data_IF_007817838381
#
_entry.id   IF_007817838381
#
_cell.length_a   1.000
_cell.length_b   1.000
_cell.length_c   1.000
_cell.angle_alpha   90.00
_cell.angle_beta   90.00
_cell.angle_gamma   90.00
#
_symmetry.space_group_name_H-M   'P 1'
#
loop_
_entity.id
_entity.type
_entity.pdbx_description
1 polymer ?
#
# COMPACT_ATOMS: atom_id res chain seq x y z
N UNK A 1 -7.59 -8.76 0.64
CA UNK A 1 -7.86 -8.44 -0.63
C UNK A 1 -7.57 -7.48 -1.27
N UNK A 2 -7.09 -7.28 -2.37
CA UNK A 2 -6.41 -5.74 -3.41
C UNK A 2 -7.32 -5.60 -4.54
N UNK A 3 -8.07 -3.99 -3.61
CA UNK A 3 -8.76 -3.70 -4.66
C UNK A 3 -8.10 -2.75 -6.07
N UNK A 4 -8.50 -2.60 -6.94
CA UNK A 4 -8.12 -1.64 -8.08
C UNK A 4 -9.02 -0.61 -8.07
N UNK A 5 -9.01 0.57 -7.64
CA UNK A 5 -10.13 1.96 -7.73
C UNK A 5 -9.69 2.54 -8.93
N UNK A 6 -10.63 3.36 -9.39
CA UNK A 6 -10.60 4.62 -10.18
C UNK A 6 -11.36 5.50 -9.44
N UNK A 7 -11.15 6.84 -9.19
CA UNK A 7 -12.17 7.71 -8.38
C UNK A 7 -12.08 8.85 -9.35
N UNK A 8 -13.33 9.54 -9.71
CA UNK A 8 -13.30 11.05 -10.36
C UNK A 8 -12.89 12.17 -9.55
N UNK A 9 -11.85 12.82 -9.32
CA UNK A 9 -11.13 13.60 -8.56
C UNK A 9 -12.38 14.91 -8.67
N UNK A 10 -13.30 15.55 -7.26
CA UNK A 10 -14.11 16.40 -7.19
C UNK A 10 -13.30 17.44 -6.78
N UNK A 11 -13.22 18.69 -8.13
CA UNK A 11 -12.41 19.78 -7.89
C UNK A 11 -13.08 20.52 -6.94
N UNK A 12 -14.05 20.58 -5.76
CA UNK A 12 -14.38 21.45 -4.72
C UNK A 12 -13.84 20.87 -4.01
N UNK A 13 -13.72 19.34 -3.59
CA UNK A 13 -12.99 18.63 -2.27
C UNK A 13 -11.13 18.51 -2.37
N UNK A 14 -10.68 19.26 -3.66
CA UNK A 14 -9.05 18.50 -3.93
C UNK A 14 -8.56 19.19 -2.60
N UNK A 15 -8.63 20.47 -2.24
CA UNK A 15 -8.05 21.24 -1.22
C UNK A 15 -7.94 19.83 0.32
N UNK A 16 -9.41 19.54 0.62
CA UNK A 16 -9.76 19.04 1.50
C UNK A 16 -9.09 17.49 1.60
N UNK A 17 -8.84 17.16 0.60
CA UNK A 17 -8.12 15.57 0.28
C UNK A 17 -6.67 15.68 0.57
N UNK A 18 -6.37 16.75 -0.08
CA UNK A 18 -4.83 17.44 -0.06
C UNK A 18 -4.60 17.73 1.50
N UNK A 19 -5.56 18.02 2.36
CA UNK A 19 -5.27 18.65 3.55
C UNK A 19 -5.27 17.26 4.62
N UNK A 20 -6.33 16.29 3.68
CA UNK A 20 -6.33 15.22 4.59
C UNK A 20 -5.14 13.83 4.62
N UNK A 21 -4.62 14.37 3.18
CA UNK A 21 -3.86 13.35 3.15
C UNK A 21 -2.32 13.88 3.58
N UNK A 22 -1.73 14.76 3.63
CA UNK A 22 -0.85 15.59 4.50
C UNK A 22 -0.85 15.70 5.50
N UNK A 23 -2.24 15.90 6.62
CA UNK A 23 -2.14 15.74 8.16
C UNK A 23 -2.28 14.28 8.43
N UNK A 24 -2.91 13.19 7.44
CA UNK A 24 -3.19 11.94 8.16
C UNK A 24 -4.69 12.24 8.72
N UNK A 25 -5.45 12.73 8.49
CA UNK A 25 -6.44 13.13 9.03
C UNK A 25 -7.96 12.36 8.07
N UNK A 26 -7.49 12.27 6.86
CA UNK A 26 -8.43 11.35 5.98
C UNK A 26 -9.47 10.15 6.70
N UNK A 27 -10.53 9.88 6.74
CA UNK A 27 -10.99 8.59 7.19
C UNK A 27 -10.66 8.68 8.32
N UNK A 28 -10.26 9.72 9.30
CA UNK A 28 -9.91 9.34 10.54
C UNK A 28 -11.31 8.85 11.34
N UNK A 29 -10.83 8.17 12.61
CA UNK A 29 -12.00 7.17 13.35
C UNK A 29 -12.53 6.49 12.76
N UNK A 30 -12.08 5.89 11.55
CA UNK A 30 -12.85 4.67 10.73
C UNK A 30 -11.62 3.55 10.52
N UNK A 31 -12.50 2.70 10.48
CA UNK A 31 -11.96 0.77 10.38
C UNK A 31 -10.72 0.83 9.24
N UNK A 32 -10.52 1.66 8.56
CA UNK A 32 -10.27 1.24 7.19
C UNK A 32 -9.16 2.83 6.54
N UNK A 33 -9.07 3.41 8.42
CA UNK A 33 -8.26 4.72 8.04
C UNK A 33 -6.82 4.73 7.54
N UNK A 34 -6.20 3.89 8.38
CA UNK A 34 -4.79 3.43 7.46
C UNK A 34 -4.87 2.73 6.59
N UNK A 35 -5.69 2.02 5.91
CA UNK A 35 -5.85 1.41 4.37
C UNK A 35 -5.54 2.37 3.49
N UNK A 36 -6.51 3.43 3.56
CA UNK A 36 -7.03 4.63 3.02
C UNK A 36 -6.92 5.58 2.60
N UNK A 37 -5.33 5.93 3.37
CA UNK A 37 -4.34 6.71 4.03
C UNK A 37 -3.13 6.32 3.12
N UNK A 38 -3.00 4.80 3.37
CA UNK A 38 -1.37 4.33 2.49
C UNK A 38 -2.13 4.02 1.27
N UNK A 39 -3.19 3.85 0.89
CA UNK A 39 -3.32 3.87 -0.86
C UNK A 39 -3.52 4.71 -1.83
N UNK A 40 -4.10 6.23 -0.82
CA UNK A 40 -4.49 7.16 -1.27
C UNK A 40 -2.96 7.86 -1.74
N UNK A 41 -1.99 7.27 -0.90
CA UNK A 41 -0.48 8.22 -0.70
C UNK A 41 0.02 7.66 -1.85
N UNK A 42 -0.30 6.49 -2.58
CA UNK A 42 0.42 5.94 -3.78
C UNK A 42 -0.33 6.20 -5.05
N UNK A 43 -1.54 7.14 -4.41
CA UNK A 43 -2.52 7.29 -5.95
C UNK A 43 -1.77 7.85 -6.75
N UNK A 44 -2.24 7.65 -8.48
CA UNK A 44 -1.75 8.09 -9.65
C UNK A 44 -2.95 9.22 -9.94
N UNK A 45 -3.14 9.87 -10.54
CA UNK A 45 -3.70 10.84 -11.41
C UNK A 45 -3.72 10.97 -12.89
N UNK A 46 -4.56 10.85 -13.46
CA UNK A 46 -4.58 10.57 -14.95
C UNK A 46 -4.83 12.03 -15.45
N UNK A 47 -4.68 12.18 -16.80
CA UNK A 47 -5.29 13.60 -17.82
C UNK A 47 -6.84 14.39 -17.50
N UNK A 48 -7.44 12.91 -17.58
CA UNK A 48 -8.99 12.99 -16.98
C UNK A 48 -9.31 13.02 -15.78
N UNK A 49 -8.30 13.61 -14.81
CA UNK A 49 -8.65 13.50 -13.32
C UNK A 49 -9.40 12.28 -12.59
N UNK A 50 -9.04 11.19 -13.44
CA UNK A 50 -9.48 9.95 -12.76
C UNK A 50 -7.95 9.46 -11.66
N UNK A 51 -8.56 9.53 -10.34
CA UNK A 51 -7.54 8.57 -9.43
C UNK A 51 -7.48 7.52 -9.34
N UNK A 52 -6.33 6.95 -9.22
CA UNK A 52 -6.02 5.36 -9.46
C UNK A 52 -5.30 4.98 -8.35
N UNK A 53 -5.70 3.88 -7.26
CA UNK A 53 -5.23 3.37 -6.41
C UNK A 53 -5.21 2.10 -6.03
N UNK A 54 -4.60 1.05 -5.35
CA UNK A 54 -4.53 -0.08 -4.90
C UNK A 54 -5.07 -0.06 -3.15
N UNK A 55 -6.13 -0.41 -3.00
CA UNK A 55 -6.57 -0.56 -1.19
C UNK A 55 -5.94 -2.04 -0.92
N UNK A 56 -5.81 -2.28 -0.05
CA UNK A 56 -5.42 -3.48 0.58
C UNK A 56 -6.14 -3.92 1.62
N UNK A 57 -7.24 -4.72 1.39
CA UNK A 57 -8.27 -4.94 2.78
C UNK A 57 -8.10 -6.55 3.48
N UNK A 58 -7.97 -6.21 4.84
CA UNK A 58 -7.72 -7.49 5.77
C UNK A 58 -9.20 -8.00 5.83
N UNK A 59 -10.33 -7.60 5.50
CA UNK A 59 -11.50 -8.34 6.19
C UNK A 59 -11.88 -9.69 5.73
N UNK A 60 -11.79 -10.44 6.35
CA UNK A 60 -12.55 -11.74 5.87
C UNK A 60 -13.64 -11.89 5.24
N UNK A 61 -14.43 -11.33 4.93
CA UNK A 61 -15.41 -11.19 4.07
C UNK A 61 -14.95 -11.18 2.21
N UNK A 62 -15.29 -11.80 1.14
CA UNK A 62 -14.96 -11.87 0.22
C UNK A 62 -15.81 -11.30 -0.14
N UNK A 63 -15.17 -10.86 -1.82
CA UNK A 63 -15.99 -9.86 -3.01
C UNK A 63 -16.23 -8.85 -2.60
N UNK A 64 -17.04 -7.53 -3.03
CA UNK A 64 -16.98 -6.43 -2.95
C UNK A 64 -17.47 -5.68 -1.69
N UNK A 65 -18.11 -6.77 -0.94
CA UNK A 65 -18.81 -6.19 0.37
C UNK A 65 -17.79 -5.23 1.20
N UNK A 66 -16.40 -5.92 1.38
CA UNK A 66 -15.63 -4.44 2.35
C UNK A 66 -15.36 -3.08 1.78
N UNK A 67 -15.65 -3.04 0.29
CA UNK A 67 -15.57 -2.07 -0.40
C UNK A 67 -16.70 -0.71 -0.20
N UNK A 68 -17.90 -2.10 0.26
CA UNK A 68 -18.94 -0.64 0.39
C UNK A 68 -19.14 0.26 1.77
N UNK A 69 -18.21 -0.49 2.57
CA UNK A 69 -17.97 0.55 3.93
C UNK A 69 -16.95 1.61 3.28
N UNK A 70 -16.59 1.80 2.75
CA UNK A 70 -15.73 2.52 2.18
C UNK A 70 -16.12 3.75 1.31
N UNK A 71 -16.65 2.94 0.07
CA UNK A 71 -17.24 3.92 -1.14
C UNK A 71 -17.66 5.31 -0.24
N UNK A 72 -18.77 5.29 0.44
CA UNK A 72 -19.58 6.35 1.10
C UNK A 72 -18.25 7.43 1.47
N UNK A 73 -17.47 6.99 1.89
CA UNK A 73 -16.22 8.10 2.50
C UNK A 73 -15.77 8.70 1.14
N UNK A 74 -15.26 7.62 0.40
CA UNK A 74 -14.50 7.72 -0.78
C UNK A 74 -15.30 9.41 -1.51
N UNK A 75 -16.58 8.95 -1.30
CA UNK A 75 -17.60 9.96 -2.24
C UNK A 75 -18.02 11.13 -1.77
N UNK A 76 -17.22 11.33 -0.52
CA UNK A 76 -17.34 12.69 0.38
C UNK A 76 -15.79 13.59 -0.35
N UNK A 77 -15.15 13.11 -1.29
CA UNK A 77 -13.73 13.30 -1.61
C UNK A 77 -13.82 13.30 -3.19
N UNK A 78 -14.37 12.54 -3.71
CA UNK A 78 -14.50 12.08 -5.15
C UNK A 78 -15.60 12.37 -5.83
N UNK A 79 -16.03 12.49 -6.69
CA UNK A 79 -17.19 12.86 -7.27
C UNK A 79 -18.09 11.51 -7.33
N UNK A 80 -17.69 10.23 -7.78
CA UNK A 80 -18.06 9.31 -7.63
C UNK A 80 -16.44 7.76 -8.09
N UNK A 81 -16.69 6.82 -7.55
CA UNK A 81 -16.50 5.51 -7.71
C UNK A 81 -16.38 5.28 -9.40
N UNK A 82 -15.63 4.83 -9.98
CA UNK A 82 -16.13 4.74 -11.58
C UNK A 82 -16.01 3.04 -11.97
N UNK A 83 -14.73 2.55 -11.22
CA UNK A 83 -14.59 1.51 -11.23
C UNK A 83 -14.02 0.74 -10.10
N UNK A 84 -14.20 -0.81 -9.53
CA UNK A 84 -13.88 -1.35 -8.33
C UNK A 84 -13.69 -2.66 -8.44
N UNK A 85 -12.17 -3.28 -8.83
CA UNK A 85 -11.72 -4.73 -9.53
C UNK A 85 -10.97 -5.32 -8.75
N UNK A 86 -10.76 -6.61 -8.74
CA UNK A 86 -9.76 -7.46 -8.35
C UNK A 86 -8.25 -6.71 -8.42
N UNK A 87 -7.29 -6.41 -8.20
CA UNK A 87 -6.25 -5.88 -8.33
C UNK A 87 -5.31 -7.37 -8.85
N UNK A 88 -5.24 -8.44 -8.29
CA UNK A 88 -4.66 -9.34 -8.12
C UNK A 88 -4.48 -9.99 -10.14
N UNK A 89 -3.75 -10.59 -10.42
CA UNK A 89 -3.12 -11.53 -11.30
C UNK A 89 -3.82 -12.46 -11.00
N UNK A 90 -4.85 -13.07 -11.18
CA UNK A 90 -5.57 -14.77 -10.42
C UNK A 90 -4.92 -16.01 -11.17
N UNK A 91 -4.26 -16.17 -12.21
CA UNK A 91 -3.01 -16.63 -12.94
C UNK A 91 -1.83 -16.69 -12.57
N UNK A 92 -1.34 -15.87 -11.46
CA UNK A 92 -0.08 -15.49 -10.96
C UNK A 92 -0.06 -15.32 -9.69
N UNK A 93 -1.20 -15.43 -8.82
CA UNK A 93 -1.36 -15.09 -7.32
C UNK A 93 -2.06 -16.33 -6.54
N UNK A 94 -1.40 -17.10 -6.38
CA UNK A 94 -1.74 -17.96 -5.31
C UNK A 94 -2.30 -17.73 -4.02
N UNK A 95 -3.76 -18.71 -3.49
CA UNK A 95 -4.38 -18.07 -2.42
C UNK A 95 -3.67 -17.92 -0.89
N UNK A 96 -2.16 -18.72 -0.50
CA UNK A 96 -1.44 -18.33 0.05
C UNK A 96 -0.63 -18.06 0.29
N UNK A 97 -0.40 -16.23 -0.21
CA UNK A 97 0.41 -15.06 -0.44
C UNK A 97 -0.30 -14.49 0.67
N UNK A 98 0.08 -15.00 2.14
CA UNK A 98 0.05 -13.93 3.60
C UNK A 98 0.89 -13.05 3.67
N UNK A 99 2.20 -12.74 2.26
CA UNK A 99 3.09 -12.19 2.82
C UNK A 99 3.37 -11.23 1.11
N UNK A 100 2.95 -12.03 0.60
CA UNK A 100 3.08 -11.53 -1.32
C UNK A 100 2.17 -10.63 -1.57
N UNK A 101 2.81 -9.66 -1.91
CA UNK A 101 2.47 -8.17 -2.82
C UNK A 101 2.58 -8.26 -4.04
N UNK A 102 1.64 -9.00 -4.55
CA UNK A 102 1.39 -9.44 -6.00
C UNK A 102 0.82 -8.02 -6.86
N UNK A 103 0.96 -6.48 -6.13
CA UNK A 103 0.33 -5.54 -7.01
C UNK A 103 1.28 -5.12 -6.53
N UNK A 104 2.41 -4.60 -6.07
CA UNK A 104 4.45 -4.02 -5.97
C UNK A 104 4.33 -3.93 -7.10
N UNK A 105 4.22 -4.60 -8.65
CA UNK A 105 5.01 -3.67 -9.50
C UNK A 105 3.55 -3.62 -10.65
N UNK A 106 2.54 -3.65 -10.39
CA UNK A 106 1.90 -2.76 -10.99
C UNK A 106 2.13 -1.03 -11.05
N UNK A 107 1.73 -0.53 -12.48
CA UNK A 107 2.40 0.56 -13.23
C UNK A 107 0.75 1.36 -12.89
N UNK A 108 0.54 2.62 -11.71
CA UNK A 108 -0.99 2.88 -11.89
C UNK A 108 -0.76 4.11 -13.35
N UNK A 109 -2.04 4.49 -14.12
CA UNK A 109 -1.07 5.77 -14.84
C UNK A 109 -1.05 7.07 -14.49
N UNK A 110 -0.92 7.93 -15.67
CA UNK A 110 -0.70 8.98 -14.61
C UNK A 110 0.61 9.67 -14.02
N UNK A 111 0.44 10.82 -13.24
CA UNK A 111 1.46 10.95 -12.17
C UNK A 111 1.17 11.20 -10.84
N UNK A 112 1.72 10.92 -9.79
CA UNK A 112 1.53 11.18 -8.26
C UNK A 112 0.35 11.62 -8.35
N UNK A 113 -0.61 11.50 -7.16
CA UNK A 113 -1.87 12.57 -6.97
C UNK A 113 -1.03 13.51 -5.84
N UNK A 114 -0.35 13.40 -5.03
CA UNK A 114 0.37 14.47 -4.33
C UNK A 114 1.01 15.35 -4.83
N UNK A 115 1.66 14.98 -6.16
CA UNK A 115 2.00 16.38 -6.54
C UNK A 115 0.82 16.80 -7.40
N UNK A 116 0.19 16.55 -8.09
CA UNK A 116 -1.22 17.34 -8.43
C UNK A 116 -1.76 18.07 -7.33
N UNK A 117 -2.02 18.24 -6.17
CA UNK A 117 -2.62 18.21 -5.14
C UNK A 117 -1.67 19.50 -4.54
N UNK A 118 -0.07 19.26 -4.80
CA UNK A 118 0.58 20.05 -4.28
C UNK A 118 1.08 21.56 -4.75
N UNK A 119 0.42 21.24 -6.22
CA UNK A 119 1.50 22.06 -7.25
C UNK A 119 -0.07 23.42 -6.75
N UNK A 120 -1.58 22.97 -6.05
CA UNK A 120 -2.60 23.82 -6.20
C UNK A 120 -2.14 24.47 -4.55
N UNK A 121 -1.41 23.57 -3.56
CA UNK A 121 -1.88 24.34 -2.22
C UNK A 121 -0.51 25.57 -1.72
N UNK A 122 0.25 25.96 -2.96
CA UNK A 122 1.63 26.68 -3.50
C UNK A 122 0.90 28.15 -3.52
N UNK A 123 -0.11 28.22 -3.41
CA UNK A 123 -1.23 29.43 -3.62
C UNK A 123 -1.71 29.97 -2.63
N UNK A 124 -1.51 29.44 -1.10
CA UNK A 124 -1.44 29.56 -0.02
C UNK A 124 -0.69 29.58 1.19
N UNK A 125 0.00 30.75 1.69
CA UNK A 125 0.42 30.77 2.79
C UNK A 125 0.33 29.95 4.11
N UNK A 126 -0.49 28.55 4.37
CA UNK A 126 -0.81 28.20 5.41
C UNK A 126 0.69 27.70 6.44
N UNK A 127 0.89 27.77 7.54
CA UNK A 127 1.86 28.06 8.48
C UNK A 127 2.49 26.41 8.65
N UNK A 128 3.76 25.87 8.92
CA UNK A 128 4.02 24.76 8.89
C UNK A 128 3.91 24.10 10.44
N UNK A 129 3.07 22.83 10.50
CA UNK A 129 2.69 22.48 11.76
C UNK A 129 3.00 21.02 11.57
N UNK A 130 4.89 20.81 11.73
CA UNK A 130 5.66 19.92 12.52
C UNK A 130 4.90 18.46 11.92
N UNK A 131 5.89 18.12 10.94
CA UNK A 131 6.13 16.29 11.14
C UNK A 131 5.29 15.90 11.68
N UNK A 132 3.80 15.42 11.29
CA UNK A 132 3.53 13.93 11.31
C UNK A 132 4.58 12.69 11.01
N UNK A 133 5.62 12.31 11.58
CA UNK A 133 6.37 11.27 11.26
C UNK A 133 5.84 10.08 11.37
N UNK A 134 4.74 9.45 10.22
CA UNK A 134 3.89 8.88 9.81
C UNK A 134 5.29 7.92 9.09
N UNK A 135 5.26 6.78 9.72
CA UNK A 135 6.65 5.97 9.38
C UNK A 135 5.79 4.42 8.83
N UNK A 136 5.18 4.59 7.20
CA UNK A 136 4.72 3.78 6.58
C UNK A 136 5.87 2.47 6.74
N UNK A 137 5.69 1.84 7.82
CA UNK A 137 6.11 0.78 8.55
C UNK A 137 5.69 -0.43 6.93
N UNK A 138 4.87 -0.68 6.43
CA UNK A 138 4.64 -1.68 5.42
C UNK A 138 5.54 -1.49 3.73
N UNK A 139 5.62 -0.20 3.66
CA UNK A 139 6.81 -0.01 2.71
C UNK A 139 8.24 0.21 3.06
N UNK A 140 8.74 -1.00 3.90
CA UNK A 140 10.25 -0.26 3.53
C UNK A 140 11.12 -0.49 2.10
N UNK A 141 11.59 0.73 1.51
CA UNK A 141 12.29 0.40 0.75
C UNK A 141 13.30 -0.29 0.36
N UNK A 142 13.30 -1.75 -0.07
CA UNK A 142 14.35 -2.63 0.06
C UNK A 142 15.46 -2.25 -0.64
N UNK A 143 17.09 -2.22 -0.06
CA UNK A 143 17.75 -1.88 -0.68
C UNK A 143 18.24 -3.00 -1.64
N UNK A 144 18.16 -3.16 -3.00
CA UNK A 144 18.47 -4.24 -3.65
C UNK A 144 19.65 -4.90 -3.45
N UNK A 145 20.58 -4.20 -3.88
CA UNK A 145 22.27 -4.25 -3.62
C UNK A 145 22.31 -4.65 -2.50
N UNK A 146 21.74 -4.34 -1.13
CA UNK A 146 22.25 -4.54 0.16
C UNK A 146 21.27 -6.31 0.60
N UNK A 147 20.33 -6.72 0.00
CA UNK A 147 19.72 -7.89 -0.08
C UNK A 147 20.68 -8.73 -1.14
N UNK A 148 21.22 -8.36 -2.60
CA UNK A 148 22.10 -9.26 -2.73
C UNK A 148 23.00 -9.91 -1.72
N UNK A 149 23.63 -8.66 -1.54
CA UNK A 149 25.74 -8.75 -0.69
C UNK A 149 24.53 -9.92 0.33
N UNK A 150 23.68 -9.89 1.30
CA UNK A 150 23.18 -10.53 2.09
C UNK A 150 22.45 -11.77 1.65
N UNK A 151 21.83 -12.38 0.62
CA UNK A 151 21.83 -13.63 -0.32
C UNK A 151 23.37 -14.52 -0.30
N UNK A 152 24.21 -13.73 -0.80
CA UNK A 152 25.11 -14.36 -1.36
C UNK A 152 26.13 -14.84 -0.18
N UNK A 153 26.09 -14.03 1.11
CA UNK A 153 26.79 -14.25 2.61
C UNK A 153 25.91 -15.33 3.05
N UNK A 154 24.57 -15.42 2.82
CA UNK A 154 23.96 -16.60 3.27
C UNK A 154 24.54 -17.55 2.33
N UNK A 155 24.75 -17.51 1.19
CA UNK A 155 24.71 -19.04 0.37
C UNK A 155 26.49 -19.40 0.49
N UNK A 156 26.83 -18.14 0.44
CA UNK A 156 28.44 -18.97 1.23
C UNK A 156 28.67 -19.51 2.10
N UNK A 157 27.96 -19.23 3.41
CA UNK A 157 27.57 -19.88 4.58
C UNK A 157 26.67 -21.48 4.65
N UNK A 158 26.10 -21.52 3.56
CA UNK A 158 25.46 -23.19 3.15
C UNK A 158 26.64 -23.50 2.37
N UNK A 159 27.15 -23.15 1.81
CA UNK A 159 28.21 -23.96 0.86
C UNK A 159 29.47 -24.56 1.79
N UNK A 160 29.60 -23.93 2.24
CA UNK A 160 30.94 -23.95 3.43
C UNK A 160 30.40 -25.25 4.42
N UNK A 161 29.30 -25.27 4.94
CA UNK A 161 28.58 -26.45 5.70
C UNK A 161 28.45 -27.61 4.68
N UNK A 162 28.69 -28.13 3.61
CA UNK A 162 29.27 -29.37 3.13
C UNK A 162 30.31 -29.83 3.41
N UNK A 163 30.62 -29.55 3.79
CA UNK A 163 31.77 -30.30 4.27
C UNK A 163 31.89 -30.89 5.73
N UNK A 164 30.91 -30.52 6.44
CA UNK A 164 30.90 -31.69 7.80
C UNK A 164 29.73 -32.50 8.08
N UNK A 165 29.69 -33.86 7.36
CA UNK A 165 29.20 -34.99 7.02
C UNK A 165 29.66 -35.75 8.45
N UNK A 166 29.07 -34.94 9.55
CA UNK A 166 29.50 -35.48 10.73
C UNK A 166 28.62 -35.64 11.90
N UNK A 167 27.21 -36.91 11.84
CA UNK A 167 26.48 -37.11 13.32
C UNK A 167 26.00 -35.79 14.35
N UNK A 168 24.98 -35.60 13.58
CA UNK A 168 23.74 -34.85 14.77
C UNK A 168 23.19 -36.27 15.33
N UNK A 169 23.72 -36.18 16.24
CA UNK A 169 22.80 -37.40 17.68
C UNK A 169 21.54 -36.87 17.82
N UNK A 170 20.77 -37.49 17.48
CA UNK A 170 19.23 -36.86 18.01
C UNK A 170 18.88 -36.99 19.36
N UNK A 171 19.29 -35.95 20.19
CA UNK A 171 18.95 -35.74 21.10
C UNK A 171 17.27 -35.22 21.47
N UNK A 172 15.89 -36.17 21.75
CA UNK A 172 14.94 -35.90 22.35
C UNK A 172 14.91 -34.72 23.17
N UNK A 173 14.26 -34.05 23.32
CA UNK A 173 13.28 -33.30 24.57
C UNK A 173 12.12 -32.39 24.28
N UNK A 174 10.83 -33.06 23.45
CA UNK A 174 9.80 -32.32 24.08
C UNK A 174 9.03 -33.08 25.44
N UNK A 175 9.25 -31.96 26.35
CA UNK A 175 8.66 -32.19 27.44
C UNK A 175 8.83 -30.99 28.29
N UNK A 176 8.19 -29.72 28.56
CA UNK A 176 7.42 -29.01 29.43
C UNK A 176 6.22 -28.27 28.91
#
# INVERSE_FOLDING_TARGET
MRYYLKCKLNPVEKDRLAKGMKFGSLASGKIFYEGMQSALRSATIDEDDVVHFIEICYCLEGGLYPMAMEIPVLNEYFENVSEIRDARFRDQCTMECEFCDCTRNIKLPGKPLMDELSTLMTSQPYRDIRSTNFIDVGRIKLNRKKQKEGVYALKSLCNDNSYNKGRIDICRCCHF
#
